data_IF_067960847728
#
_entry.id   IF_067960847728
#
_cell.length_a   1.000
_cell.length_b   1.000
_cell.length_c   1.000
_cell.angle_alpha   90.00
_cell.angle_beta   90.00
_cell.angle_gamma   90.00
#
_symmetry.space_group_name_H-M   'P 1'
#
loop_
_entity.id
_entity.type
_entity.pdbx_description
1 polymer ?
#
# COMPACT_ATOMS: atom_id res chain seq x y z
N UNK A 1 6.29 -33.41 -5.82
CA UNK A 1 6.19 -32.69 -4.98
C UNK A 1 6.11 -30.98 -5.05
N UNK A 2 5.84 -30.47 -4.38
CA UNK A 2 5.19 -29.05 -4.55
C UNK A 2 6.41 -27.98 -4.20
N UNK A 3 7.18 -27.32 -4.79
CA UNK A 3 8.11 -26.34 -4.42
C UNK A 3 8.10 -25.92 -3.39
N UNK A 4 9.38 -25.60 -2.39
CA UNK A 4 9.22 -25.32 -0.98
C UNK A 4 9.66 -23.22 -1.04
N UNK A 5 8.73 -23.13 -0.66
CA UNK A 5 9.00 -20.97 -0.53
C UNK A 5 9.25 -20.93 0.61
N UNK A 6 10.20 -20.02 0.69
CA UNK A 6 10.56 -19.06 1.85
C UNK A 6 10.41 -17.97 1.93
N UNK A 7 9.40 -17.59 2.68
CA UNK A 7 8.87 -15.85 2.56
C UNK A 7 9.36 -15.40 3.71
N UNK A 8 10.41 -14.40 3.83
CA UNK A 8 10.89 -13.63 4.23
C UNK A 8 10.69 -12.28 4.29
N UNK A 9 10.10 -11.54 5.67
CA UNK A 9 9.45 -10.27 5.78
C UNK A 9 9.68 -9.64 6.63
N UNK A 10 9.09 -7.86 6.93
CA UNK A 10 9.34 -7.43 8.13
C UNK A 10 7.77 -7.68 8.28
N UNK A 11 6.73 -8.58 8.43
CA UNK A 11 5.29 -8.97 9.00
C UNK A 11 5.58 -8.89 10.31
N UNK A 12 4.39 -8.08 11.15
CA UNK A 12 4.35 -7.96 12.36
C UNK A 12 2.94 -8.03 12.79
N UNK A 13 2.33 -8.90 13.34
CA UNK A 13 0.91 -9.18 13.70
C UNK A 13 0.43 -8.38 15.12
N UNK A 14 1.48 -7.94 15.32
CA UNK A 14 1.04 -6.47 16.41
C UNK A 14 0.35 -5.27 15.83
N UNK A 15 1.01 -5.45 14.36
CA UNK A 15 0.59 -4.39 13.70
C UNK A 15 -0.07 -4.64 12.46
N UNK A 16 -1.12 -4.54 12.16
CA UNK A 16 -2.06 -5.40 11.23
C UNK A 16 -2.40 -4.35 9.80
N UNK A 17 -1.87 -3.82 9.50
CA UNK A 17 -1.70 -2.48 8.81
C UNK A 17 -0.57 -1.84 8.07
N UNK A 18 -0.69 -1.42 6.82
CA UNK A 18 0.31 -1.20 5.87
C UNK A 18 1.71 -2.06 5.52
N UNK A 19 2.77 -2.04 5.97
CA UNK A 19 3.32 -3.34 5.57
C UNK A 19 3.62 -4.88 5.73
N UNK A 20 2.29 -5.12 7.26
CA UNK A 20 1.56 -6.34 7.20
C UNK A 20 1.06 -6.93 6.44
N UNK A 21 0.40 -5.66 4.98
CA UNK A 21 -0.82 -6.23 4.30
C UNK A 21 -0.19 -7.43 3.42
N UNK A 22 1.00 -7.06 2.34
CA UNK A 22 1.60 -7.57 1.63
C UNK A 22 1.97 -8.88 1.89
N UNK A 23 2.94 -9.18 2.79
CA UNK A 23 3.60 -10.33 2.90
C UNK A 23 2.59 -11.35 3.56
N UNK A 24 1.33 -10.58 4.39
CA UNK A 24 0.09 -11.78 5.13
C UNK A 24 -0.01 -12.04 3.38
N UNK A 25 -0.78 -11.64 3.17
CA UNK A 25 -2.00 -11.52 1.82
C UNK A 25 -1.25 -12.47 0.52
N UNK A 26 -0.17 -12.32 0.64
CA UNK A 26 0.85 -13.12 -0.53
C UNK A 26 1.00 -14.73 -0.23
N UNK A 27 1.70 -14.68 1.17
CA UNK A 27 1.70 -15.67 1.98
C UNK A 27 0.60 -16.43 2.08
N UNK A 28 -0.33 -16.08 2.38
CA UNK A 28 -1.49 -16.60 2.44
C UNK A 28 -2.31 -17.56 1.10
N UNK A 29 -2.31 -16.51 -0.06
CA UNK A 29 -2.38 -17.18 -1.24
C UNK A 29 -1.66 -17.77 -2.00
N UNK A 30 -0.23 -17.76 -1.98
CA UNK A 30 1.17 -18.35 -2.36
C UNK A 30 1.10 -19.47 -1.74
N UNK A 31 0.41 -20.15 -0.55
CA UNK A 31 0.47 -21.36 0.21
C UNK A 31 -0.41 -22.18 -0.71
N UNK A 32 -1.46 -21.89 -1.53
CA UNK A 32 -1.96 -22.31 -2.29
C UNK A 32 -1.36 -23.39 -3.46
N UNK A 33 -0.11 -22.54 -3.54
CA UNK A 33 0.74 -23.15 -5.03
C UNK A 33 2.35 -23.47 -4.83
N UNK A 34 2.78 -23.26 -3.14
CA UNK A 34 4.19 -24.16 -2.70
C UNK A 34 3.74 -24.22 -1.47
N UNK A 35 4.59 -25.36 -0.95
CA UNK A 35 5.15 -25.40 0.37
C UNK A 35 5.52 -24.66 1.43
N UNK A 36 5.09 -23.51 1.88
CA UNK A 36 5.40 -22.32 2.08
C UNK A 36 6.25 -22.45 3.99
N UNK A 37 6.98 -21.73 4.36
CA UNK A 37 7.27 -21.33 5.69
C UNK A 37 7.32 -19.78 5.42
N UNK A 38 6.79 -19.63 6.34
CA UNK A 38 6.96 -18.16 6.48
C UNK A 38 7.73 -17.27 7.43
N UNK A 39 8.47 -16.13 7.50
CA UNK A 39 9.37 -15.54 8.95
C UNK A 39 9.05 -13.94 8.45
N UNK A 40 9.06 -13.81 9.82
CA UNK A 40 8.60 -11.86 9.98
C UNK A 40 9.07 -11.66 11.31
N UNK A 41 8.57 -10.54 11.54
CA UNK A 41 9.01 -9.51 13.27
C UNK A 41 8.10 -10.61 13.94
N UNK A 42 6.74 -10.53 13.78
CA UNK A 42 5.94 -11.15 14.78
C UNK A 42 4.84 -12.35 13.62
N UNK A 43 4.85 -13.23 13.78
CA UNK A 43 3.97 -14.27 12.59
C UNK A 43 2.65 -14.80 13.60
N UNK A 44 2.14 -14.12 14.83
CA UNK A 44 0.98 -14.68 15.96
C UNK A 44 -0.37 -15.05 14.84
N UNK A 45 -0.30 -13.96 13.40
CA UNK A 45 -1.58 -14.17 12.91
C UNK A 45 -1.11 -15.20 11.84
N UNK A 46 0.15 -15.62 11.78
CA UNK A 46 -0.10 -16.45 10.58
C UNK A 46 -0.71 -18.09 10.85
N UNK A 47 -1.50 -18.39 10.33
CA UNK A 47 -2.12 -19.75 10.55
C UNK A 47 -1.97 -20.88 9.27
N UNK A 48 -1.69 -20.07 8.15
CA UNK A 48 -2.17 -20.72 6.95
C UNK A 48 -0.92 -21.08 6.60
N UNK A 49 0.49 -21.30 7.37
CA UNK A 49 1.45 -22.07 7.08
C UNK A 49 2.79 -22.06 8.26
N UNK A 50 3.56 -22.75 8.48
CA UNK A 50 4.51 -23.05 8.73
C UNK A 50 5.27 -21.86 9.28
N UNK A 51 5.51 -21.21 10.43
CA UNK A 51 6.04 -19.93 10.59
C UNK A 51 7.09 -19.41 11.92
N UNK A 52 8.13 -18.72 11.61
CA UNK A 52 8.77 -18.28 12.87
C UNK A 52 8.85 -16.43 12.76
N UNK A 53 8.74 -16.24 14.27
CA UNK A 53 8.45 -15.12 14.57
C UNK A 53 10.16 -14.33 14.93
N UNK A 54 10.91 -13.66 14.48
CA UNK A 54 12.17 -13.35 14.68
C UNK A 54 12.22 -12.20 15.77
N UNK A 55 11.31 -11.55 15.83
CA UNK A 55 11.44 -10.69 17.25
C UNK A 55 12.17 -9.48 17.42
N UNK A 56 12.94 -9.37 16.30
CA UNK A 56 13.90 -8.33 16.17
C UNK A 56 14.40 -7.81 14.99
N UNK A 57 13.88 -6.31 14.64
CA UNK A 57 14.89 -5.40 13.47
C UNK A 57 16.60 -5.35 13.48
N UNK A 58 17.57 -6.62 13.64
CA UNK A 58 18.57 -6.85 13.35
C UNK A 58 19.03 -7.56 11.60
N UNK A 59 19.71 -6.99 11.36
CA UNK A 59 20.19 -7.96 10.54
C UNK A 59 20.91 -9.15 10.73
N UNK A 60 21.41 -9.59 11.89
CA UNK A 60 22.09 -10.63 12.62
C UNK A 60 20.86 -11.32 12.86
N UNK A 61 19.77 -11.45 13.28
CA UNK A 61 18.96 -11.93 13.48
C UNK A 61 17.73 -12.81 12.45
N UNK A 62 17.97 -12.03 11.20
CA UNK A 62 17.73 -12.35 10.37
C UNK A 62 18.27 -13.47 9.62
N UNK A 63 19.52 -13.06 9.70
CA UNK A 63 20.30 -14.09 9.07
C UNK A 63 20.15 -15.41 10.02
N UNK A 64 20.81 -15.22 11.07
CA UNK A 64 20.88 -16.63 12.44
C UNK A 64 19.39 -17.34 11.83
N UNK A 65 18.43 -16.97 11.67
CA UNK A 65 16.72 -17.63 11.72
C UNK A 65 16.67 -17.99 10.02
N UNK A 66 17.35 -17.64 9.03
CA UNK A 66 16.90 -17.91 7.74
C UNK A 66 18.30 -19.37 7.83
N UNK A 67 19.66 -18.79 8.13
CA UNK A 67 20.77 -20.36 8.06
C UNK A 67 19.58 -21.32 8.55
N UNK A 68 19.17 -21.08 9.71
CA UNK A 68 18.71 -22.35 10.97
C UNK A 68 17.54 -22.75 9.65
N UNK A 69 16.51 -21.81 9.08
CA UNK A 69 15.39 -22.43 8.33
C UNK A 69 15.87 -23.10 6.53
N UNK A 70 17.30 -22.68 6.42
CA UNK A 70 17.17 -22.72 5.00
C UNK A 70 18.19 -24.81 5.35
N UNK A 71 18.64 -24.79 6.86
CA UNK A 71 18.81 -26.19 6.95
C UNK A 71 18.31 -26.93 6.97
N UNK A 72 17.18 -26.47 7.69
CA UNK A 72 15.93 -27.55 7.97
C UNK A 72 14.78 -27.30 7.14
N UNK A 73 14.11 -26.50 6.03
CA UNK A 73 12.99 -26.64 5.38
C UNK A 73 13.71 -26.84 4.10
N UNK A 74 15.12 -26.24 3.70
CA UNK A 74 16.10 -26.62 2.61
C UNK A 74 14.97 -26.06 1.46
N UNK A 75 14.69 -24.37 1.23
CA UNK A 75 13.40 -24.27 0.39
C UNK A 75 14.13 -24.09 -1.15
N UNK A 76 13.96 -23.93 -2.42
CA UNK A 76 13.51 -24.35 -3.49
C UNK A 76 14.09 -22.70 -3.68
N UNK A 77 12.72 -21.46 -3.18
CA UNK A 77 13.08 -20.37 -3.71
C UNK A 77 12.96 -19.28 -2.41
N UNK A 78 13.49 -18.52 -1.82
CA UNK A 78 13.95 -17.79 -0.90
C UNK A 78 13.11 -16.36 -1.37
N UNK A 79 12.08 -16.43 -0.96
CA UNK A 79 11.24 -14.69 -1.20
C UNK A 79 11.28 -13.89 -0.02
N UNK A 80 12.73 -12.74 -0.53
CA UNK A 80 12.34 -11.84 0.58
C UNK A 80 12.05 -10.34 0.28
N UNK A 81 11.13 -9.98 0.99
CA UNK A 81 10.37 -8.57 1.28
C UNK A 81 11.13 -7.75 1.97
N UNK A 82 11.20 -6.41 1.32
CA UNK A 82 12.12 -5.06 1.81
C UNK A 82 14.11 -5.45 1.66
N UNK A 83 14.23 -4.48 2.13
CA UNK A 83 15.77 -3.77 1.78
C UNK A 83 16.32 -4.96 3.38
N UNK A 84 15.84 -5.24 4.51
CA UNK A 84 16.48 -5.77 5.45
C UNK A 84 16.46 -7.12 5.01
N UNK A 85 15.34 -7.57 5.14
CA UNK A 85 14.97 -9.39 4.74
C UNK A 85 15.90 -9.54 3.29
N UNK A 86 15.66 -8.88 2.65
CA UNK A 86 16.56 -9.07 1.31
C UNK A 86 18.15 -8.76 1.78
N UNK A 87 18.99 -7.98 2.14
CA UNK A 87 19.98 -8.49 2.74
C UNK A 87 20.42 -9.51 3.01
N UNK A 88 20.04 -10.00 4.18
CA UNK A 88 20.18 -11.19 5.14
C UNK A 88 19.83 -12.50 3.83
N UNK A 89 18.79 -12.17 3.37
CA UNK A 89 18.70 -14.14 2.68
C UNK A 89 19.79 -13.93 1.13
N UNK A 90 20.37 -12.61 1.01
CA UNK A 90 21.43 -12.50 -0.07
C UNK A 90 23.10 -12.61 0.64
N UNK A 91 23.27 -12.46 1.93
CA UNK A 91 24.35 -13.19 2.50
C UNK A 91 24.02 -14.80 3.17
N UNK A 92 22.94 -15.05 3.63
CA UNK A 92 22.97 -16.21 4.33
C UNK A 92 23.15 -17.38 2.99
N UNK A 93 22.62 -17.02 2.25
CA UNK A 93 22.63 -18.06 0.55
C UNK A 93 24.12 -18.22 0.19
N UNK A 94 24.84 -17.03 0.06
CA UNK A 94 26.40 -16.74 -0.37
C UNK A 94 26.85 -17.63 1.05
N UNK A 95 26.74 -17.63 2.47
CA UNK A 95 27.49 -18.19 3.39
C UNK A 95 27.31 -19.90 3.64
N UNK A 96 26.06 -19.77 3.47
CA UNK A 96 26.06 -21.78 3.25
C UNK A 96 26.31 -22.24 1.68
N UNK A 97 26.72 -21.59 0.63
CA UNK A 97 26.87 -21.85 -0.55
C UNK A 97 25.98 -22.84 -1.28
N UNK A 98 24.17 -22.32 -0.66
CA UNK A 98 23.35 -23.27 -1.40
C UNK A 98 23.01 -22.47 -3.05
N UNK A 99 23.72 -23.49 -3.35
CA UNK A 99 23.54 -23.37 -4.87
C UNK A 99 22.09 -23.90 -5.50
N UNK A 100 21.12 -24.33 -4.78
CA UNK A 100 19.96 -24.70 -5.31
C UNK A 100 18.88 -23.89 -4.76
N UNK A 101 18.70 -22.85 -4.21
CA UNK A 101 17.79 -21.74 -3.65
C UNK A 101 18.16 -20.49 -4.43
N UNK A 102 17.08 -20.42 -5.17
CA UNK A 102 16.69 -18.97 -6.07
C UNK A 102 16.16 -17.97 -4.97
N UNK A 103 17.49 -16.92 -5.22
CA UNK A 103 16.80 -14.94 -4.66
C UNK A 103 15.79 -14.84 -4.98
N UNK A 104 14.19 -14.08 -4.66
CA UNK A 104 13.43 -13.51 -5.29
C UNK A 104 13.69 -11.92 -4.28
N UNK A 105 14.00 -10.98 -5.17
CA UNK A 105 13.62 -9.96 -3.87
C UNK A 105 12.40 -9.44 -4.11
N UNK A 106 11.64 -8.21 -3.16
CA UNK A 106 10.02 -7.95 -3.41
C UNK A 106 10.23 -6.42 -2.52
N UNK A 107 10.22 -5.54 -3.51
CA UNK A 107 10.20 -4.12 -3.03
C UNK A 107 8.88 -3.58 -2.84
N UNK A 108 8.55 -3.55 -1.56
CA UNK A 108 6.83 -2.83 -1.76
C UNK A 108 7.64 -0.97 -1.94
N UNK A 109 8.37 -0.41 -1.70
CA UNK A 109 8.72 0.84 -1.76
C UNK A 109 10.19 1.27 -2.20
N UNK A 110 10.45 2.53 -2.75
CA UNK A 110 12.15 2.64 -3.22
C UNK A 110 12.08 3.10 -1.91
N UNK A 111 12.59 2.85 -0.97
CA UNK A 111 13.26 3.66 0.75
C UNK A 111 14.26 4.63 0.36
N UNK A 112 15.10 4.43 -0.45
CA UNK A 112 16.24 5.71 -0.55
C UNK A 112 15.75 6.87 -0.59
N UNK A 113 14.62 6.42 -1.79
CA UNK A 113 13.67 8.00 -2.43
C UNK A 113 13.36 8.75 -1.73
N UNK A 114 12.50 7.47 -0.51
CA UNK A 114 11.96 8.43 0.59
C UNK A 114 12.67 8.64 1.91
N UNK A 115 13.37 8.28 2.17
CA UNK A 115 14.69 8.79 2.83
C UNK A 115 15.06 10.52 2.57
N UNK A 116 15.59 10.57 1.11
CA UNK A 116 15.67 11.56 0.23
C UNK A 116 14.68 12.86 0.34
N UNK A 117 13.61 12.22 -0.05
CA UNK A 117 12.31 13.57 0.00
C UNK A 117 11.90 13.87 1.50
N UNK A 118 12.06 12.49 2.55
CA UNK A 118 12.03 12.97 4.28
C UNK A 118 13.07 14.51 4.46
N UNK A 119 13.92 14.47 3.96
CA UNK A 119 15.37 15.13 4.46
C UNK A 119 14.50 16.73 4.59
N UNK A 120 13.71 17.22 3.31
CA UNK A 120 12.96 18.49 3.18
C UNK A 120 11.63 18.82 4.32
N UNK A 121 11.41 17.86 5.11
CA UNK A 121 11.03 17.65 5.88
C UNK A 121 10.55 17.80 7.43
N UNK A 122 11.78 17.10 7.95
CA UNK A 122 11.98 16.70 9.45
C UNK A 122 13.03 17.56 10.01
N UNK A 123 13.02 17.34 11.33
CA UNK A 123 13.49 18.42 12.52
C UNK A 123 15.30 18.00 12.24
N UNK A 124 14.98 16.53 11.92
CA UNK A 124 17.00 16.17 11.94
C UNK A 124 17.54 15.82 10.49
N UNK A 125 17.68 16.54 9.74
CA UNK A 125 18.15 16.05 8.00
C UNK A 125 18.98 15.07 8.06
N UNK A 126 20.11 15.47 9.00
CA UNK A 126 21.55 14.65 9.10
C UNK A 126 21.30 13.36 9.35
N UNK A 127 20.04 12.89 10.19
CA UNK A 127 19.94 11.70 10.52
C UNK A 127 19.20 10.86 9.56
N UNK A 128 18.61 11.63 9.08
CA UNK A 128 17.93 11.06 7.15
C UNK A 128 18.72 10.74 6.55
N UNK A 129 19.56 12.12 6.20
CA UNK A 129 20.87 11.67 5.05
C UNK A 129 21.14 10.71 5.31
N UNK A 130 22.11 10.77 6.40
CA UNK A 130 22.56 8.45 6.85
C UNK A 130 21.93 7.75 6.71
N UNK A 131 20.63 7.79 6.84
CA UNK A 131 19.50 6.83 6.87
C UNK A 131 19.33 6.50 5.00
N UNK A 132 19.47 7.42 4.75
CA UNK A 132 19.35 7.25 2.87
C UNK A 132 20.79 6.69 2.19
N UNK A 133 21.42 7.36 2.67
CA UNK A 133 22.86 6.82 2.15
C UNK A 133 23.42 5.46 2.35
N UNK A 134 22.94 4.79 3.87
CA UNK A 134 22.85 3.63 4.06
C UNK A 134 22.06 2.74 3.15
N UNK A 135 20.61 3.16 3.33
CA UNK A 135 19.77 2.46 2.29
C UNK A 135 19.70 2.38 0.89
N UNK A 136 20.09 3.58 0.43
CA UNK A 136 20.89 3.70 -1.04
C UNK A 136 21.93 2.64 -1.24
N UNK A 137 23.27 2.34 -0.57
CA UNK A 137 24.06 1.06 -0.56
C UNK A 137 23.55 0.12 -0.38
N UNK A 138 22.33 -0.78 1.10
CA UNK A 138 21.74 -1.64 0.80
C UNK A 138 20.79 -2.22 -0.59
N UNK A 139 20.37 -1.07 -1.08
CA UNK A 139 19.24 -1.55 -2.06
C UNK A 139 20.46 -1.59 -3.63
N UNK A 140 21.33 -0.78 -3.61
CA UNK A 140 22.41 -1.14 -4.62
C UNK A 140 22.41 -2.51 -4.80
N UNK A 141 22.97 -2.63 -3.52
CA UNK A 141 23.65 -4.31 -3.19
C UNK A 141 22.48 -5.39 -4.10
N UNK A 142 21.42 -5.07 -3.26
CA UNK A 142 20.29 -6.14 -3.94
C UNK A 142 20.01 -5.96 -5.14
N UNK A 143 19.99 -4.70 -6.20
CA UNK A 143 19.66 -4.55 -7.17
C UNK A 143 20.91 -4.90 -8.14
N UNK A 144 22.03 -5.15 -7.98
CA UNK A 144 22.89 -5.24 -8.29
C UNK A 144 23.41 -6.93 -7.85
N UNK A 145 22.81 -7.48 -7.12
CA UNK A 145 22.95 -8.82 -7.04
C UNK A 145 22.31 -10.35 -7.90
N UNK A 146 21.90 -9.67 -9.24
CA UNK A 146 21.43 -10.30 -10.18
C UNK A 146 20.13 -11.07 -9.86
N UNK A 147 19.71 -11.03 -8.68
CA UNK A 147 18.21 -11.54 -8.74
C UNK A 147 17.09 -10.69 -9.41
N UNK A 148 15.95 -11.79 -8.99
CA UNK A 148 14.72 -11.39 -9.80
C UNK A 148 14.21 -9.99 -8.67
N UNK A 149 13.26 -9.36 -9.15
CA UNK A 149 13.04 -8.03 -8.32
C UNK A 149 11.01 -8.12 -8.77
N UNK A 150 10.69 -8.47 -7.85
CA UNK A 150 9.25 -7.94 -7.88
C UNK A 150 8.85 -6.58 -7.28
N UNK A 151 8.26 -5.58 -8.03
CA UNK A 151 7.95 -4.61 -7.39
C UNK A 151 6.40 -3.86 -7.44
N UNK A 152 6.46 -3.28 -5.95
CA UNK A 152 4.77 -3.21 -5.58
C UNK A 152 4.49 -2.08 -6.47
N UNK A 153 4.45 -1.88 -7.63
CA UNK A 153 4.40 -0.49 -8.56
C UNK A 153 5.17 -0.09 -9.95
N UNK A 154 4.60 0.48 -10.69
CA UNK A 154 5.53 0.54 -11.95
C UNK A 154 6.26 2.04 -12.25
N UNK A 155 6.22 2.51 -10.53
CA UNK A 155 6.71 4.06 -10.18
C UNK A 155 8.67 3.45 -9.37
N UNK A 156 8.12 2.43 -9.07
CA UNK A 156 9.99 1.54 -8.44
C UNK A 156 10.66 0.91 -9.64
N UNK A 157 9.98 0.56 -10.91
CA UNK A 157 11.63 0.29 -11.40
C UNK A 157 12.00 1.62 -12.21
N UNK A 158 11.06 2.96 -12.75
CA UNK A 158 11.50 3.96 -12.80
C UNK A 158 12.29 4.53 -11.97
N UNK A 159 12.17 4.45 -10.44
CA UNK A 159 13.15 5.24 -9.55
C UNK A 159 14.16 4.16 -9.83
N UNK A 160 14.52 3.31 -9.66
CA UNK A 160 15.66 2.40 -9.86
C UNK A 160 16.24 2.76 -10.66
N UNK A 161 15.86 2.80 -12.12
CA UNK A 161 16.62 3.65 -13.56
C UNK A 161 17.34 4.52 -13.47
N UNK A 162 16.42 5.65 -12.58
CA UNK A 162 16.70 7.32 -12.48
C UNK A 162 17.95 7.51 -11.41
N UNK A 163 17.84 6.64 -10.43
CA UNK A 163 18.99 6.45 -8.93
C UNK A 163 20.44 5.82 -9.13
N UNK A 164 20.13 4.60 -9.55
CA UNK A 164 21.16 3.51 -10.42
C UNK A 164 21.66 3.69 -11.49
N UNK A 165 20.90 4.24 -12.47
CA UNK A 165 21.74 4.45 -13.80
C UNK A 165 21.11 3.19 -14.97
N UNK A 166 20.62 2.35 -14.09
CA UNK A 166 20.34 0.74 -14.84
C UNK A 166 19.19 0.23 -14.70
N UNK A 167 18.40 -0.67 -15.39
CA UNK A 167 17.16 -0.92 -14.66
C UNK A 167 17.43 -2.75 -15.22
N UNK A 168 16.96 -3.12 -13.94
CA UNK A 168 17.56 -4.43 -13.57
C UNK A 168 16.73 -5.72 -14.82
N UNK A 169 17.42 -6.74 -14.60
CA UNK A 169 17.37 -7.36 -16.24
C UNK A 169 15.76 -8.01 -16.05
N UNK A 170 15.57 -8.44 -14.75
CA UNK A 170 14.21 -9.50 -14.50
C UNK A 170 13.50 -8.44 -13.10
N UNK A 171 12.68 -7.54 -13.79
CA UNK A 171 11.96 -6.63 -12.71
C UNK A 171 10.24 -6.91 -12.77
N UNK A 172 9.72 -7.29 -12.26
CA UNK A 172 8.48 -7.95 -12.30
C UNK A 172 7.89 -6.39 -11.82
N UNK A 173 6.37 -6.17 -12.73
CA UNK A 173 5.42 -4.76 -11.69
C UNK A 173 4.69 -5.69 -11.36
N UNK A 174 4.41 -5.99 -9.76
CA UNK A 174 3.10 -6.38 -9.35
C UNK A 174 2.75 -5.72 -8.11
N UNK A 175 2.15 -4.64 -8.40
CA UNK A 175 1.60 -3.85 -7.30
C UNK A 175 0.63 -4.95 -5.95
N UNK A 176 0.03 -3.71 -5.31
CA UNK A 176 -0.90 -4.69 -4.03
C UNK A 176 -1.89 -4.96 -4.63
N UNK A 177 -2.59 -5.62 -3.81
CA UNK A 177 -3.94 -6.35 -3.88
C UNK A 177 -4.94 -5.67 -2.83
N UNK A 178 -6.40 -6.05 -3.18
CA UNK A 178 -7.34 -5.42 -2.55
C UNK A 178 -7.88 -6.94 -1.72
N UNK A 179 -8.74 -6.66 -0.47
CA UNK A 179 -9.11 -7.97 0.25
C UNK A 179 -10.36 -8.60 -0.27
N UNK A 180 -10.59 -9.69 0.25
CA UNK A 180 -12.01 -10.29 0.09
C UNK A 180 -13.53 -9.68 0.46
N UNK A 181 -13.21 -9.40 1.74
CA UNK A 181 -14.18 -8.48 2.56
C UNK A 181 -14.37 -7.04 2.25
N UNK A 182 -13.34 -6.42 0.90
CA UNK A 182 -14.08 -5.35 0.40
C UNK A 182 -14.70 -5.73 -0.93
N UNK A 183 -14.02 -6.26 -1.41
CA UNK A 183 -14.96 -7.31 -3.04
C UNK A 183 -16.35 -7.44 -2.59
N UNK A 184 -16.42 -8.01 -1.34
CA UNK A 184 -17.95 -8.86 -1.36
C UNK A 184 -18.61 -8.08 -0.45
N UNK A 185 -18.81 -7.24 0.35
CA UNK A 185 -19.35 -6.29 1.11
C UNK A 185 -20.83 -6.56 1.48
N UNK A 186 -21.57 -7.23 0.49
CA UNK A 186 -23.24 -7.34 0.66
C UNK A 186 -23.14 -8.70 1.59
N UNK A 187 -22.35 -9.27 1.83
CA UNK A 187 -22.34 -10.54 2.87
C UNK A 187 -22.41 -10.30 4.07
N UNK A 188 -22.22 -9.12 4.28
CA UNK A 188 -22.58 -8.18 6.10
C UNK A 188 -23.40 -7.30 6.05
N UNK A 189 -24.30 -7.48 6.79
CA UNK A 189 -25.32 -6.47 7.33
C UNK A 189 -24.82 -5.13 8.35
N UNK A 190 -24.09 -3.95 7.45
CA UNK A 190 -23.68 -3.14 8.53
C UNK A 190 -24.87 -2.24 8.42
N UNK A 191 -24.52 -1.18 9.62
CA UNK A 191 -25.29 -0.13 9.91
C UNK A 191 -24.83 1.44 9.18
N UNK A 192 -25.68 2.28 8.39
CA UNK A 192 -25.26 3.76 8.05
C UNK A 192 -24.56 4.34 9.22
N UNK A 193 -23.44 4.39 9.19
CA UNK A 193 -22.75 5.30 10.15
C UNK A 193 -22.43 6.75 10.16
N UNK A 194 -23.41 7.31 8.96
CA UNK A 194 -23.70 8.41 8.44
C UNK A 194 -24.59 9.27 8.29
N UNK A 195 -25.94 8.33 9.30
CA UNK A 195 -27.25 8.63 9.24
C UNK A 195 -27.56 10.04 9.73
N UNK A 196 -26.60 10.30 10.81
CA UNK A 196 -26.71 11.82 11.36
C UNK A 196 -26.61 13.34 10.37
N UNK A 197 -25.90 12.90 9.39
CA UNK A 197 -25.00 13.62 8.21
C UNK A 197 -25.95 14.06 7.51
N UNK A 198 -26.94 12.75 6.99
CA UNK A 198 -28.11 12.94 6.26
C UNK A 198 -28.86 13.79 5.88
N UNK A 199 -29.17 14.52 5.03
CA UNK A 199 -29.30 14.48 3.50
C UNK A 199 -27.41 14.28 2.82
N UNK A 200 -26.84 14.98 3.78
CA UNK A 200 -25.58 15.67 2.80
C UNK A 200 -25.12 14.59 2.09
N UNK A 201 -24.32 14.88 1.31
CA UNK A 201 -23.12 13.40 0.22
C UNK A 201 -22.03 13.66 1.33
N UNK A 202 -21.91 12.13 1.62
CA UNK A 202 -20.40 11.73 2.19
C UNK A 202 -19.08 11.50 1.23
N UNK A 203 -18.10 12.52 1.80
CA UNK A 203 -16.84 12.37 1.06
C UNK A 203 -15.93 11.55 1.94
N UNK A 204 -15.24 10.52 1.49
CA UNK A 204 -14.05 9.94 2.89
C UNK A 204 -13.32 9.82 2.57
N UNK A 205 -12.04 10.89 3.27
CA UNK A 205 -10.54 10.46 3.41
C UNK A 205 -9.96 9.92 4.35
N UNK A 206 -9.26 8.88 3.59
CA UNK A 206 -8.86 7.80 4.61
C UNK A 206 -6.83 8.19 4.60
N UNK A 207 -6.77 8.93 5.87
CA UNK A 207 -5.67 9.68 5.92
C UNK A 207 -4.77 9.15 7.81
N UNK A 208 -4.68 7.78 7.45
CA UNK A 208 -3.47 7.61 9.07
C UNK A 208 -2.64 8.64 9.74
N UNK A 209 -2.26 8.64 10.38
CA UNK A 209 -1.12 9.33 10.86
C UNK A 209 0.24 8.27 10.84
N UNK A 210 1.04 9.09 9.68
CA UNK A 210 2.33 8.09 9.50
C UNK A 210 3.66 8.82 9.71
N UNK A 211 4.48 8.59 10.96
CA UNK A 211 6.08 9.31 11.11
C UNK A 211 6.35 9.23 10.00
N UNK A 212 6.32 8.61 8.99
CA UNK A 212 7.20 8.38 7.81
C UNK A 212 7.22 9.23 6.51
N UNK A 213 5.83 9.80 6.29
CA UNK A 213 5.08 10.59 5.29
C UNK A 213 4.16 11.58 5.78
N UNK A 214 4.67 13.12 5.25
CA UNK A 214 3.96 13.95 5.40
C UNK A 214 2.61 13.97 4.10
N UNK A 215 2.54 13.15 3.32
CA UNK A 215 1.34 12.90 2.35
C UNK A 215 0.47 12.87 2.97
N UNK A 216 -0.09 12.31 4.28
CA UNK A 216 -1.41 12.27 4.43
C UNK A 216 -2.26 13.83 5.44
N UNK A 217 -0.91 14.25 5.92
CA UNK A 217 -0.94 15.25 6.37
C UNK A 217 -1.55 16.27 5.71
N UNK A 218 -0.80 16.82 4.39
CA UNK A 218 -0.99 17.52 3.31
C UNK A 218 -2.44 17.11 2.70
N UNK A 219 -2.80 15.65 2.42
CA UNK A 219 -4.28 15.72 2.30
C UNK A 219 -5.00 15.84 2.96
N UNK A 220 -4.61 15.86 4.25
CA UNK A 220 -5.98 16.13 5.38
C UNK A 220 -6.03 18.04 5.19
N UNK A 221 -4.96 18.58 4.83
CA UNK A 221 -5.20 19.95 5.66
C UNK A 221 -5.94 20.33 4.01
N UNK A 222 -5.86 19.89 2.62
CA UNK A 222 -6.41 19.96 1.72
C UNK A 222 -7.88 19.93 1.59
N UNK A 223 -8.04 18.82 2.23
CA UNK A 223 -9.61 18.19 2.57
C UNK A 223 -10.27 19.21 3.72
N UNK A 224 -9.37 19.81 4.16
CA UNK A 224 -10.27 21.35 5.35
C UNK A 224 -10.26 22.54 4.39
N UNK A 225 -9.61 22.55 3.40
CA UNK A 225 -9.42 23.97 2.72
C UNK A 225 -10.86 23.50 1.88
N UNK A 226 -11.22 22.15 1.12
CA UNK A 226 -12.06 22.04 0.50
C UNK A 226 -13.44 22.29 1.54
N UNK A 227 -13.65 21.65 2.07
CA UNK A 227 -14.52 21.33 3.23
C UNK A 227 -15.34 23.19 3.52
N UNK A 228 -13.87 24.20 4.05
CA UNK A 228 -14.13 25.45 4.40
C UNK A 228 -14.84 26.20 2.96
N UNK A 229 -14.13 25.65 1.65
CA UNK A 229 -14.44 26.25 0.73
C UNK A 229 -16.02 26.16 -0.16
N UNK A 230 -16.65 24.95 0.36
CA UNK A 230 -18.06 24.37 -0.15
C UNK A 230 -19.04 24.70 1.30
N UNK A 231 -18.13 25.06 2.20
CA UNK A 231 -19.39 25.48 3.61
C UNK A 231 -19.39 26.89 3.05
N UNK A 232 -18.84 28.07 2.74
CA UNK A 232 -18.86 29.08 2.53
C UNK A 232 -20.01 29.67 1.46
N UNK A 233 -19.81 28.40 0.59
CA UNK A 233 -20.81 28.33 -0.84
C UNK A 233 -22.16 27.59 -0.58
N UNK A 234 -22.23 27.15 0.65
CA UNK A 234 -24.24 26.91 1.31
C UNK A 234 -24.27 25.03 0.44
N UNK A 235 -22.72 24.18 0.44
CA UNK A 235 -23.26 22.76 -0.30
C UNK A 235 -23.23 21.68 0.45
N UNK A 236 -24.11 20.91 0.30
CA UNK A 236 -24.84 19.73 0.99
C UNK A 236 -23.72 18.63 1.17
N UNK A 237 -22.84 18.79 1.54
CA UNK A 237 -21.35 18.17 1.15
C UNK A 237 -20.54 17.55 2.66
N UNK A 238 -20.71 16.49 3.17
CA UNK A 238 -20.01 16.40 4.46
C UNK A 238 -18.57 15.72 4.72
N UNK A 239 -17.43 15.89 4.74
CA UNK A 239 -16.40 15.45 4.84
C UNK A 239 -16.18 14.68 6.12
N UNK A 240 -15.67 13.07 5.86
CA UNK A 240 -15.20 12.13 6.87
C UNK A 240 -13.85 12.01 6.62
N UNK A 241 -12.46 12.23 7.51
CA UNK A 241 -11.69 11.96 7.47
C UNK A 241 -11.51 10.93 8.32
N UNK A 242 -10.80 9.32 7.97
CA UNK A 242 -10.55 8.00 8.70
C UNK A 242 -9.03 8.14 9.02
N UNK A 243 -8.85 7.66 10.58
CA UNK A 243 -7.22 7.54 10.83
C UNK A 243 -6.58 9.01 11.13
N UNK A 244 -7.44 10.14 11.64
CA UNK A 244 -7.58 11.09 12.56
C UNK A 244 -7.67 11.27 13.49
N UNK A 245 -7.67 11.73 14.59
CA UNK A 245 -8.55 11.92 15.49
C UNK A 245 -9.36 13.40 16.12
N UNK A 246 -10.07 13.34 16.58
CA UNK A 246 -10.82 15.42 17.21
C UNK A 246 -9.22 16.05 17.68
N UNK A 247 -8.13 15.77 17.91
CA UNK A 247 -7.00 16.51 18.21
C UNK A 247 -6.54 17.93 17.09
N UNK A 248 -6.79 17.58 15.90
CA UNK A 248 -6.55 18.21 14.53
C UNK A 248 -7.74 19.05 14.76
N UNK A 249 -9.13 18.90 15.17
CA UNK A 249 -9.93 20.31 14.94
C UNK A 249 -9.50 21.35 15.96
N UNK A 250 -9.56 22.50 15.50
CA UNK A 250 -9.27 23.82 15.67
C UNK A 250 -11.18 24.54 15.97
N UNK A 251 -10.89 25.76 16.40
CA UNK A 251 -12.21 26.57 16.43
C UNK A 251 -12.13 27.15 14.81
N UNK A 252 -10.93 27.26 13.99
CA UNK A 252 -11.03 27.63 12.61
C UNK A 252 -11.99 26.23 11.72
N UNK A 253 -12.35 25.06 12.09
CA UNK A 253 -12.26 23.94 11.10
C UNK A 253 -13.89 23.98 11.06
N UNK A 254 -14.04 23.40 9.60
CA UNK A 254 -15.37 23.87 8.90
C UNK A 254 -16.53 22.74 9.81
N UNK A 255 -17.56 22.76 9.78
CA UNK A 255 -18.73 22.32 10.55
C UNK A 255 -19.29 21.17 9.53
N UNK A 256 -18.58 21.06 7.93
CA UNK A 256 -19.09 19.86 6.93
C UNK A 256 -18.00 19.23 7.31
N UNK A 257 -16.92 19.12 8.29
CA UNK A 257 -15.60 17.83 8.46
C UNK A 257 -15.64 17.18 9.63
N UNK A 258 -15.67 15.71 9.66
CA UNK A 258 -15.52 15.10 10.77
C UNK A 258 -13.84 14.30 10.92
N UNK A 259 -13.49 14.17 12.00
CA UNK A 259 -12.31 13.09 12.23
C UNK A 259 -13.36 12.09 13.07
N UNK A 260 -12.49 11.01 12.20
CA UNK A 260 -13.15 9.90 13.38
C UNK A 260 -11.53 8.99 13.93
N UNK A 261 -10.96 9.41 13.82
CA UNK A 261 -9.83 8.28 14.50
C UNK A 261 -9.17 7.47 14.03
N UNK A 262 -8.65 6.44 14.58
CA UNK A 262 -8.13 5.21 13.98
C UNK A 262 -9.56 4.00 14.25
N UNK A 263 -9.89 3.69 13.35
CA UNK A 263 -11.10 2.25 13.23
C UNK A 263 -10.56 1.17 14.00
N UNK A 264 -10.37 0.45 14.80
CA UNK A 264 -9.42 -0.75 15.28
C UNK A 264 -10.66 -2.16 14.65
N UNK A 265 -11.88 -1.91 14.47
CA UNK A 265 -12.24 -2.82 14.18
C UNK A 265 -12.55 -2.54 12.64
N UNK A 266 -12.18 -3.94 11.97
CA UNK A 266 -12.14 -4.13 10.35
C UNK A 266 -13.66 -3.75 9.80
N UNK A 267 -14.67 -4.19 9.96
CA UNK A 267 -16.25 -4.20 9.97
C UNK A 267 -16.78 -2.69 9.99
N UNK A 268 -16.10 -1.72 10.89
CA UNK A 268 -16.06 -0.24 10.94
C UNK A 268 -15.65 0.03 9.83
N UNK A 269 -14.21 0.11 9.09
CA UNK A 269 -14.01 0.66 8.55
C UNK A 269 -14.59 -0.15 7.10
N UNK A 270 -14.99 -0.90 6.78
CA UNK A 270 -15.51 -1.09 5.36
C UNK A 270 -17.02 -0.81 5.73
N UNK A 271 -17.62 -0.54 7.02
CA UNK A 271 -18.85 -0.09 6.63
C UNK A 271 -18.86 1.06 6.46
N UNK A 272 -17.95 2.38 7.12
CA UNK A 272 -17.52 3.64 6.38
C UNK A 272 -17.51 3.64 4.74
N UNK A 273 -16.15 3.23 4.32
CA UNK A 273 -16.14 3.30 2.72
C UNK A 273 -17.59 2.79 2.22
N UNK A 274 -18.51 1.59 2.62
CA UNK A 274 -19.81 1.19 2.21
C UNK A 274 -20.65 2.73 2.15
N UNK A 275 -21.10 2.97 2.87
CA UNK A 275 -21.92 3.95 2.75
C UNK A 275 -21.19 5.43 2.46
N UNK A 276 -20.51 5.69 2.13
CA UNK A 276 -19.83 7.02 1.75
C UNK A 276 -20.41 7.27 0.21
N UNK A 277 -20.49 8.33 -0.49
CA UNK A 277 -21.22 9.01 -1.63
C UNK A 277 -20.06 8.74 -2.48
N UNK A 278 -18.92 9.93 -1.94
CA UNK A 278 -17.84 9.68 -2.73
C UNK A 278 -15.96 9.36 -2.09
N UNK A 279 -15.36 8.94 -2.56
CA UNK A 279 -13.59 8.77 -2.05
C UNK A 279 -12.84 9.76 -2.93
N UNK A 280 -11.79 10.77 -1.70
CA UNK A 280 -11.31 11.75 -1.99
C UNK A 280 -9.64 11.50 -1.73
N UNK A 281 -8.86 11.58 -3.20
CA UNK A 281 -7.07 11.22 -2.99
C UNK A 281 -6.26 12.47 -3.49
N UNK A 282 -6.90 13.36 -2.73
CA UNK A 282 -6.57 15.32 -2.55
C UNK A 282 -4.73 14.87 -2.23
N UNK A 283 -3.83 14.65 -2.90
CA UNK A 283 -2.43 14.70 -2.71
C UNK A 283 -2.02 15.81 -3.24
N UNK A 284 -0.30 16.37 -3.00
CA UNK A 284 -0.08 17.69 -3.78
C UNK A 284 0.86 16.99 -4.38
N UNK A 285 1.56 17.93 -5.10
CA UNK A 285 2.53 17.71 -6.27
C UNK A 285 3.67 17.34 -5.34
N UNK A 286 3.93 17.64 -4.24
CA UNK A 286 4.77 17.18 -3.21
C UNK A 286 4.84 15.95 -2.74
N UNK A 287 3.52 14.85 -2.66
CA UNK A 287 3.55 14.18 -1.87
C UNK A 287 4.32 13.10 -2.68
N UNK A 288 4.89 12.69 -1.57
CA UNK A 288 5.85 10.94 -2.27
C UNK A 288 5.11 9.96 -1.99
N UNK A 289 5.20 9.14 -2.92
CA UNK A 289 5.37 7.71 -2.75
C UNK A 289 5.98 7.08 -3.55
N UNK A 290 6.82 5.72 -2.89
CA UNK A 290 7.61 5.14 -3.61
C UNK A 290 7.00 3.81 -3.97
N UNK A 291 5.50 3.54 -4.02
CA UNK A 291 4.73 2.52 -4.55
C UNK A 291 3.61 3.05 -4.33
N UNK A 292 2.46 2.32 -5.38
CA UNK A 292 1.18 2.50 -5.30
C UNK A 292 -0.10 2.61 -3.79
N UNK A 293 -0.81 3.74 -3.67
CA UNK A 293 -1.39 3.72 -2.83
C UNK A 293 -2.53 2.91 -2.69
N UNK A 294 -2.45 2.35 -1.43
CA UNK A 294 -3.47 1.12 -1.09
C UNK A 294 -4.69 1.99 -0.90
N UNK A 295 -4.82 2.99 -0.36
CA UNK A 295 -6.58 3.45 0.00
C UNK A 295 -6.80 3.59 -1.40
N UNK A 296 -6.77 3.81 -2.42
CA UNK A 296 -7.03 3.91 -3.84
C UNK A 296 -8.14 3.01 -4.32
N UNK A 297 -7.31 1.42 -3.94
CA UNK A 297 -7.76 0.25 -4.18
C UNK A 297 -8.57 0.04 -3.41
N UNK A 298 -8.71 0.79 -1.76
CA UNK A 298 -10.09 0.15 -1.18
C UNK A 298 -10.96 0.88 -1.34
N UNK A 299 -10.90 2.44 -1.93
CA UNK A 299 -11.81 2.73 -2.78
C UNK A 299 -12.67 2.44 -3.87
N UNK A 300 -12.08 2.09 -5.13
CA UNK A 300 -12.40 0.97 -6.05
C UNK A 300 -13.01 -0.20 -5.61
N UNK A 301 -12.49 -0.86 -4.81
CA UNK A 301 -13.19 -2.25 -4.38
C UNK A 301 -14.74 -1.85 -3.23
N UNK A 302 -14.59 -0.70 -2.72
CA UNK A 302 -16.08 -0.27 -2.32
C UNK A 302 -16.68 0.30 -3.53
N UNK A 303 -16.32 0.00 -4.72
CA UNK A 303 -17.50 0.87 -5.55
C UNK A 303 -17.62 2.07 -5.23
N UNK A 304 -16.61 2.94 -5.03
CA UNK A 304 -16.83 4.86 -4.79
C UNK A 304 -16.46 5.38 -5.79
N UNK A 305 -17.14 6.24 -5.99
CA UNK A 305 -16.81 7.66 -7.20
C UNK A 305 -15.44 8.41 -6.26
N UNK A 306 -14.41 7.78 -7.19
CA UNK A 306 -12.47 8.74 -6.43
C UNK A 306 -13.06 9.95 -7.40
N UNK A 307 -12.66 10.88 -6.56
CA UNK A 307 -12.14 12.10 -7.35
C UNK A 307 -10.35 12.04 -6.53
N UNK A 308 -9.47 12.41 -7.30
CA UNK A 308 -8.21 12.51 -7.29
C UNK A 308 -7.53 13.19 -7.85
N UNK A 309 -6.21 13.75 -7.42
CA UNK A 309 -5.05 15.02 -7.88
C UNK A 309 -4.27 13.51 -8.69
N UNK A 310 -3.63 14.31 -10.24
CA UNK A 310 -3.09 12.74 -10.28
C UNK A 310 -1.71 12.01 -9.18
N UNK A 311 -0.91 12.80 -8.76
CA UNK A 311 -0.37 12.16 -7.56
C UNK A 311 -1.41 10.85 -6.72
N UNK A 312 -2.24 10.88 -6.43
CA UNK A 312 -3.19 10.24 -6.08
C UNK A 312 -2.97 9.09 -6.72
N UNK A 313 -3.15 8.67 -8.17
CA UNK A 313 -3.08 7.56 -8.73
C UNK A 313 -1.33 7.28 -9.01
N UNK A 314 -0.32 7.74 -8.40
CA UNK A 314 1.13 7.01 -8.53
C UNK A 314 0.86 5.82 -8.51
N UNK A 315 1.63 5.28 -9.34
CA UNK A 315 2.11 3.71 -9.22
C UNK A 315 0.39 2.48 -9.72
N UNK A 316 -0.40 3.44 -10.14
CA UNK A 316 -2.09 2.85 -10.19
C UNK A 316 -2.28 3.59 -11.74
N UNK A 317 -1.46 3.47 -12.73
CA UNK A 317 -1.33 4.24 -14.10
C UNK A 317 -2.65 3.28 -15.07
N UNK A 318 -3.28 2.26 -14.79
CA UNK A 318 -3.95 1.65 -15.51
C UNK A 318 -5.40 2.45 -14.69
N UNK A 319 -5.21 3.16 -14.46
CA UNK A 319 -6.62 3.99 -13.72
C UNK A 319 -6.41 5.19 -14.20
N UNK A 320 -7.58 5.87 -15.13
CA UNK A 320 -7.91 6.59 -16.01
C UNK A 320 -8.76 7.51 -15.86
N UNK A 321 -8.67 8.83 -16.29
CA UNK A 321 -9.71 10.05 -16.19
C UNK A 321 -11.05 9.38 -16.66
N UNK A 322 -12.46 10.07 -16.24
CA UNK A 322 -13.43 9.70 -17.37
C UNK A 322 -13.20 8.36 -17.53
N UNK A 323 -13.01 7.12 -17.33
CA UNK A 323 -13.04 5.91 -17.51
C UNK A 323 -13.12 4.89 -16.08
N UNK A 324 -12.29 5.68 -15.14
CA UNK A 324 -12.32 4.71 -13.90
C UNK A 324 -12.76 5.74 -12.62
N UNK A 325 -12.15 6.97 -13.07
CA UNK A 325 -12.74 7.69 -11.91
C UNK A 325 -12.43 9.65 -12.26
N UNK A 326 -12.62 10.75 -11.45
CA UNK A 326 -12.46 11.98 -11.87
C UNK A 326 -11.03 12.23 -11.54
N UNK A 327 -10.28 12.87 -12.00
CA UNK A 327 -9.19 13.28 -11.96
C UNK A 327 -8.82 14.80 -11.87
N UNK A 328 -8.92 15.92 -10.83
CA UNK A 328 -8.80 17.32 -10.85
C UNK A 328 -7.11 17.90 -10.53
N UNK A 329 -7.26 19.12 -10.60
CA UNK A 329 -6.51 19.89 -10.61
C UNK A 329 -5.36 19.82 -9.26
N UNK A 330 -4.47 21.05 -8.51
CA UNK A 330 -4.07 20.68 -7.56
C UNK A 330 -4.65 21.81 -6.70
N UNK A 331 -5.52 23.06 -7.08
CA UNK A 331 -5.87 24.00 -6.37
C UNK A 331 -7.16 23.62 -5.05
N UNK A 332 -7.21 24.30 -4.19
CA UNK A 332 -8.75 24.22 -3.33
C UNK A 332 -9.76 24.24 -4.54
N UNK A 333 -9.83 25.34 -5.07
CA UNK A 333 -11.37 25.48 -5.95
C UNK A 333 -11.72 24.13 -7.03
N UNK A 334 -10.37 23.81 -7.53
CA UNK A 334 -10.21 23.02 -8.56
C UNK A 334 -10.70 21.22 -8.10
N UNK A 335 -10.22 20.90 -6.99
CA UNK A 335 -10.87 20.08 -5.89
C UNK A 335 -12.26 20.12 -5.78
N UNK A 336 -12.38 21.45 -4.74
CA UNK A 336 -14.07 21.28 -4.39
C UNK A 336 -14.81 21.45 -5.54
N UNK A 337 -14.57 22.16 -6.59
CA UNK A 337 -15.57 22.26 -7.65
C UNK A 337 -16.14 20.64 -8.30
N UNK A 338 -14.53 19.78 -8.54
CA UNK A 338 -15.38 18.65 -9.36
C UNK A 338 -15.59 17.19 -7.75
N UNK A 339 -15.48 17.62 -6.41
CA UNK A 339 -16.23 17.39 -5.51
C UNK A 339 -17.57 17.50 -5.80
N UNK A 340 -17.84 18.59 -5.68
CA UNK A 340 -19.23 19.01 -5.74
C UNK A 340 -20.24 18.85 -6.94
N UNK A 341 -19.42 19.07 -7.94
CA UNK A 341 -19.97 17.87 -9.78
C UNK A 341 -20.27 16.75 -9.42
N UNK A 342 -19.44 15.76 -8.61
CA UNK A 342 -19.30 14.26 -8.39
C UNK A 342 -20.39 14.26 -7.78
N UNK A 343 -20.64 15.15 -6.58
CA UNK A 343 -21.39 14.58 -5.39
C UNK A 343 -22.97 15.38 -6.13
N UNK A 344 -22.97 16.02 -6.61
CA UNK A 344 -24.00 16.52 -7.19
C UNK A 344 -25.28 15.62 -8.32
N UNK A 345 -23.82 14.76 -9.14
CA UNK A 345 -24.30 14.05 -10.47
C UNK A 345 -23.93 12.91 -10.29
N UNK A 346 -23.79 12.22 -8.95
CA UNK A 346 -23.04 10.90 -8.67
C UNK A 346 -24.03 9.44 -10.07
N UNK A 347 -24.99 9.75 -10.40
CA UNK A 347 -25.34 9.09 -11.23
C UNK A 347 -24.95 9.27 -12.56
N UNK A 348 -24.43 10.04 -12.72
CA UNK A 348 -23.59 10.54 -14.29
C UNK A 348 -22.69 9.50 -14.22
N UNK A 349 -21.55 9.04 -13.32
CA UNK A 349 -20.52 8.83 -12.67
C UNK A 349 -20.57 7.55 -12.78
N UNK A 350 -21.59 6.79 -13.00
CA UNK A 350 -21.95 5.01 -12.17
C UNK A 350 -21.01 4.07 -12.81
N UNK A 351 -21.02 4.08 -14.47
CA UNK A 351 -20.36 3.81 -15.32
C UNK A 351 -18.66 3.96 -15.03
N UNK A 352 -18.10 4.86 -14.21
CA UNK A 352 -16.80 5.45 -14.09
C UNK A 352 -16.55 4.24 -12.65
N UNK A 353 -17.70 4.01 -12.19
CA UNK A 353 -17.23 3.17 -10.70
C UNK A 353 -17.49 1.99 -10.80
N UNK A 354 -18.22 1.25 -11.77
CA UNK A 354 -18.22 -0.04 -12.48
C UNK A 354 -17.07 -0.46 -13.26
N UNK A 355 -16.21 0.19 -14.22
CA UNK A 355 -15.29 0.23 -14.57
C UNK A 355 -14.25 -0.37 -13.73
N UNK A 356 -14.31 0.64 -12.90
CA UNK A 356 -13.00 0.72 -12.09
C UNK A 356 -13.78 -0.18 -10.83
N UNK A 357 -14.33 -1.12 -10.54
CA UNK A 357 -14.34 -2.11 -9.95
C UNK A 357 -13.96 -3.20 -10.57
N UNK A 358 -15.04 -3.57 -11.78
CA UNK A 358 -14.27 -4.37 -12.65
C UNK A 358 -12.66 -4.59 -12.88
N UNK A 359 -11.90 -3.59 -13.16
CA UNK A 359 -10.41 -3.96 -13.32
C UNK A 359 -10.17 -4.14 -12.04
N UNK A 360 -10.69 -3.98 -10.62
CA UNK A 360 -10.05 -4.08 -8.99
C UNK A 360 -10.45 -5.61 -8.90
N UNK A 361 -11.57 -5.99 -9.81
CA UNK A 361 -11.64 -7.94 -9.34
C UNK A 361 -10.75 -8.44 -10.21
N UNK A 362 -11.14 -8.16 -11.63
CA UNK A 362 -10.15 -8.84 -12.54
C UNK A 362 -8.35 -9.04 -12.00
N UNK A 363 -7.94 -7.79 -11.35
CA UNK A 363 -6.61 -7.81 -11.70
C UNK A 363 -5.81 -7.79 -10.16
N UNK A 364 -6.97 -6.83 -9.25
CA UNK A 364 -6.33 -6.30 -7.92
C UNK A 364 -6.81 -7.35 -6.79
N UNK A 365 -7.24 -8.68 -7.00
CA UNK A 365 -7.63 -9.41 -5.84
C UNK A 365 -5.89 -9.46 -5.22
N UNK A 366 -5.80 -9.82 -3.95
CA UNK A 366 -4.58 -10.80 -3.57
C UNK A 366 -4.50 -11.87 -4.19
N UNK A 367 -5.24 -12.75 -4.28
CA UNK A 367 -5.28 -13.93 -4.86
C UNK A 367 -4.67 -13.91 -6.55
N UNK A 368 -5.09 -12.85 -7.39
CA UNK A 368 -4.08 -12.65 -8.88
C UNK A 368 -3.33 -12.45 -8.42
N UNK A 369 -2.83 -11.21 -7.77
CA UNK A 369 -1.63 -10.77 -7.42
C UNK A 369 -0.60 -12.18 -6.97
N UNK A 370 -1.03 -12.90 -6.01
CA UNK A 370 -0.13 -14.10 -5.63
C UNK A 370 -0.13 -15.12 -6.96
N UNK A 371 -1.12 -15.64 -7.61
CA UNK A 371 -1.04 -16.22 -8.99
C UNK A 371 -0.21 -15.79 -10.06
N UNK A 372 -0.23 -14.39 -10.05
CA UNK A 372 0.96 -13.74 -11.10
C UNK A 372 2.34 -13.76 -10.18
N UNK A 373 2.61 -14.01 -9.12
CA UNK A 373 3.62 -14.10 -8.73
C UNK A 373 4.49 -15.56 -8.50
N UNK A 374 3.33 -16.73 -8.28
CA UNK A 374 3.29 -17.84 -8.41
C UNK A 374 4.35 -18.55 -9.80
N UNK A 375 3.50 -17.57 -11.25
CA UNK A 375 4.12 -17.84 -12.57
C UNK A 375 5.55 -17.23 -12.73
N UNK A 376 5.86 -16.32 -12.16
CA UNK A 376 7.44 -15.99 -12.37
C UNK A 376 8.36 -17.06 -11.64
N UNK A 377 7.74 -17.36 -9.82
CA UNK A 377 8.45 -18.13 -9.11
C UNK A 377 8.75 -19.61 -9.59
N UNK A 378 7.57 -20.18 -11.06
CA UNK A 378 7.64 -21.19 -11.87
C UNK A 378 8.63 -20.82 -12.88
N UNK A 379 8.82 -20.46 -13.82
CA UNK A 379 9.70 -19.94 -14.78
C UNK A 379 11.09 -19.60 -14.15
N UNK A 380 11.54 -19.29 -13.59
CA UNK A 380 12.96 -18.72 -12.19
C UNK A 380 13.39 -19.97 -11.88
N UNK A 381 12.74 -20.66 -11.50
CA UNK A 381 13.06 -22.08 -10.91
C UNK A 381 13.25 -23.32 -11.95
N UNK A 382 13.33 -22.95 -13.33
CA UNK A 382 13.58 -24.07 -14.49
C UNK A 382 14.44 -23.18 -15.12
N UNK A 383 15.30 -22.12 -14.98
CA UNK A 383 16.71 -21.44 -15.56
C UNK A 383 17.56 -22.10 -14.36
#
# INVERSE_FOLDING_TARGET
MAKRLLIVSTLDSSQPFGAFTRPFYLGKYLSEHFDVFQMGLDCSSVHYAPSTSIGSRSLKSYIQAIEKCIDEFCPDIVYAQETLPGLAALISLKLKKHRNSSLVLDFHTFSAYEYWMRLFSVANPLKEFVQCVKTYIAQGILIFSGSPIIAAGDSIPKLISQWYGKTPQQIYSIGNGVTEDLLNPETIHYKDPYQAFRPAKIVVLVAPKTFQFPSNDMSVSMTIEVAKYLENHQQKVHFVVIGRDNGEISESTPSNISFLGFLPKREDFIAHLKYADLALLPFSKQAVAGGARNKALDYFASKKLVVSTPEGLRGLEEFRHLEHLLVTGYSTEEVANTVLDAALNIDKYESLVDTAYTLITEKYSWKARAHNIAEIFMKISHS
#
